data_IF_996848038322
#
_entry.id   IF_996848038322
#
_cell.length_a   1.000
_cell.length_b   1.000
_cell.length_c   1.000
_cell.angle_alpha   90.00
_cell.angle_beta   90.00
_cell.angle_gamma   90.00
#
_symmetry.space_group_name_H-M   'P 1'
#
loop_
_entity.id
_entity.type
_entity.pdbx_description
1 polymer ?
#
# COMPACT_ATOMS: atom_id res chain seq x y z
N UNK A 1 -4.85 -11.61 19.21
CA UNK A 1 -4.37 -11.64 17.67
C UNK A 1 -2.85 -11.12 18.25
N UNK A 2 -1.62 -11.75 18.38
CA UNK A 2 -0.28 -11.34 18.93
C UNK A 2 0.18 -9.85 18.58
N UNK A 3 -0.55 -9.40 16.78
CA UNK A 3 0.55 -8.74 16.18
C UNK A 3 0.29 -7.23 16.80
N UNK A 4 -1.02 -6.97 17.96
CA UNK A 4 -1.04 -5.65 18.46
C UNK A 4 0.03 -5.58 19.62
N UNK A 5 0.75 -6.19 19.85
CA UNK A 5 1.51 -5.87 21.14
C UNK A 5 3.71 -6.23 19.71
N UNK A 6 4.11 -5.25 19.98
CA UNK A 6 5.33 -5.61 19.55
C UNK A 6 5.92 -6.62 20.05
N UNK A 7 5.34 -7.66 20.16
CA UNK A 7 6.47 -8.54 20.97
C UNK A 7 7.41 -9.19 19.72
N UNK A 8 9.08 -8.73 19.60
CA UNK A 8 9.70 -9.69 18.74
C UNK A 8 9.98 -11.29 19.17
N UNK A 9 9.05 -11.88 18.76
CA UNK A 9 9.77 -13.17 19.21
C UNK A 9 10.36 -13.93 18.02
N UNK A 10 11.22 -13.74 17.93
CA UNK A 10 11.84 -14.39 16.84
C UNK A 10 12.04 -15.98 16.65
N UNK A 11 11.83 -16.88 16.91
CA UNK A 11 11.63 -17.95 17.61
C UNK A 11 10.15 -18.68 17.44
N UNK A 12 9.26 -18.03 17.73
CA UNK A 12 8.16 -17.78 17.48
C UNK A 12 7.13 -17.68 15.79
N UNK A 13 7.98 -16.82 15.26
CA UNK A 13 7.71 -16.10 14.18
C UNK A 13 8.36 -17.32 13.25
N UNK A 14 9.33 -17.52 13.36
CA UNK A 14 9.88 -18.95 12.45
C UNK A 14 9.15 -20.09 12.41
N UNK A 15 8.32 -20.35 13.68
CA UNK A 15 7.60 -21.76 13.61
C UNK A 15 5.98 -21.57 13.04
N UNK A 16 5.49 -20.52 13.03
CA UNK A 16 4.57 -19.88 12.64
C UNK A 16 4.78 -20.05 11.27
N UNK A 17 5.89 -19.37 10.79
CA UNK A 17 6.32 -18.99 9.03
C UNK A 17 6.73 -20.66 8.85
N UNK A 18 6.89 -21.46 9.20
CA UNK A 18 7.18 -23.06 9.16
C UNK A 18 6.21 -23.44 9.45
N UNK A 19 5.05 -23.52 9.98
CA UNK A 19 3.72 -24.00 9.73
C UNK A 19 2.77 -23.87 8.88
N UNK A 20 2.81 -22.36 8.69
CA UNK A 20 1.93 -21.47 7.88
C UNK A 20 2.20 -21.94 6.59
N UNK A 21 3.67 -22.56 5.99
CA UNK A 21 4.70 -22.55 5.02
C UNK A 21 4.41 -24.07 4.27
N UNK A 22 3.81 -24.78 5.90
CA UNK A 22 4.29 -26.14 5.35
C UNK A 22 3.04 -26.77 4.20
N UNK A 23 2.88 -27.47 3.64
CA UNK A 23 2.33 -28.42 2.36
C UNK A 23 1.52 -27.15 1.63
N UNK A 24 0.32 -26.95 1.58
CA UNK A 24 -0.63 -26.61 0.70
C UNK A 24 -1.46 -25.83 1.92
N UNK A 25 -1.05 -25.13 3.29
CA UNK A 25 -1.47 -24.43 4.50
C UNK A 25 -2.12 -23.55 4.00
N UNK A 26 -1.63 -22.06 2.68
CA UNK A 26 -1.84 -21.32 2.53
C UNK A 26 -2.86 -20.94 1.60
N UNK A 27 -2.92 -22.43 0.95
CA UNK A 27 -4.12 -22.87 0.18
C UNK A 27 -5.69 -22.36 0.97
N UNK A 28 -5.29 -22.64 1.76
CA UNK A 28 -6.75 -23.00 2.35
C UNK A 28 -7.22 -21.48 2.86
N UNK A 29 -6.22 -20.39 3.26
CA UNK A 29 -6.95 -19.11 3.88
C UNK A 29 -7.50 -18.79 3.22
N UNK A 30 -8.40 -17.52 3.50
CA UNK A 30 -9.61 -16.67 3.37
C UNK A 30 -8.24 -15.20 2.38
N UNK A 31 -8.65 -14.63 1.77
CA UNK A 31 -7.67 -13.50 1.30
C UNK A 31 -7.39 -12.24 2.14
N UNK A 32 -8.30 -12.42 3.72
CA UNK A 32 -7.86 -11.63 4.40
C UNK A 32 -7.25 -11.92 5.44
N UNK A 33 -6.79 -13.35 5.91
CA UNK A 33 -6.23 -14.52 6.42
C UNK A 33 -4.85 -14.27 6.17
N UNK A 34 -4.52 -14.34 4.44
CA UNK A 34 -2.98 -14.09 3.65
C UNK A 34 -2.65 -12.95 3.76
N UNK A 35 -3.51 -11.95 4.27
CA UNK A 35 -3.03 -10.35 3.96
C UNK A 35 -2.61 -10.01 5.48
N UNK A 36 -3.54 -10.65 6.50
CA UNK A 36 -3.09 -10.50 8.11
C UNK A 36 -1.88 -11.46 8.18
N UNK A 37 -1.81 -12.35 7.73
CA UNK A 37 -0.46 -12.76 8.32
C UNK A 37 1.09 -12.39 7.59
N UNK A 38 0.75 -12.03 6.50
CA UNK A 38 1.85 -10.80 6.02
C UNK A 38 2.25 -9.89 6.65
N UNK A 39 1.37 -8.94 6.44
CA UNK A 39 1.31 -7.95 7.84
C UNK A 39 2.04 -8.70 9.03
N UNK A 40 1.12 -9.18 9.89
CA UNK A 40 2.10 -9.32 11.03
C UNK A 40 3.54 -9.53 11.23
N UNK A 41 4.23 -10.52 10.27
CA UNK A 41 5.12 -10.40 9.93
C UNK A 41 5.85 -9.37 9.32
N UNK A 42 5.31 -8.37 8.65
CA UNK A 42 6.00 -7.29 8.11
C UNK A 42 6.25 -6.33 9.03
N UNK A 43 4.79 -5.71 9.98
CA UNK A 43 4.53 -5.13 11.01
C UNK A 43 5.52 -5.21 12.25
N UNK A 44 6.67 -6.68 12.65
CA UNK A 44 7.80 -6.64 13.16
C UNK A 44 8.59 -6.93 12.57
N UNK A 45 9.27 -6.29 11.22
CA UNK A 45 10.38 -6.54 10.68
C UNK A 45 10.66 -7.36 10.61
N UNK A 46 9.96 -8.85 10.27
CA UNK A 46 10.33 -10.32 9.93
C UNK A 46 10.35 -10.51 8.89
N UNK A 47 10.91 -11.02 8.00
CA UNK A 47 10.72 -11.79 6.92
C UNK A 47 11.00 -13.19 7.02
N UNK A 48 10.16 -14.16 6.87
CA UNK A 48 10.51 -15.87 6.02
C UNK A 48 10.10 -16.22 4.75
N UNK A 49 11.39 -16.19 4.14
CA UNK A 49 11.39 -16.48 2.74
C UNK A 49 10.78 -17.50 2.06
N UNK A 50 10.53 -18.70 2.56
CA UNK A 50 9.69 -19.87 2.27
C UNK A 50 8.35 -19.46 2.39
N UNK A 51 7.68 -18.56 3.35
CA UNK A 51 6.25 -18.19 4.21
C UNK A 51 5.96 -17.03 2.96
N UNK A 52 6.60 -16.25 2.45
CA UNK A 52 6.56 -15.29 1.51
C UNK A 52 6.64 -15.16 0.05
N UNK A 53 7.68 -16.33 -0.56
CA UNK A 53 7.54 -17.06 -1.66
C UNK A 53 6.15 -18.07 -1.99
N UNK A 54 5.81 -18.44 -1.09
CA UNK A 54 4.81 -19.43 -1.41
C UNK A 54 3.48 -18.28 -1.28
N UNK A 55 3.03 -17.61 -0.21
CA UNK A 55 2.39 -16.21 -0.19
C UNK A 55 1.69 -15.60 -1.46
N UNK A 56 2.98 -15.33 -2.26
CA UNK A 56 3.07 -14.31 -3.35
C UNK A 56 2.60 -15.50 -4.34
N UNK A 57 3.17 -16.67 -4.70
CA UNK A 57 2.14 -17.43 -5.66
C UNK A 57 1.08 -17.68 -5.78
N UNK A 58 0.22 -17.88 -4.13
CA UNK A 58 -0.67 -18.08 -3.81
C UNK A 58 -1.67 -16.67 -3.72
N UNK A 59 -1.05 -15.40 -3.44
CA UNK A 59 -1.51 -14.00 -3.71
C UNK A 59 -1.89 -13.77 -5.56
N UNK A 60 -0.83 -14.49 -6.25
CA UNK A 60 -0.66 -13.92 -7.74
C UNK A 60 -1.54 -14.43 -8.27
N UNK A 61 -1.96 -16.31 -8.02
CA UNK A 61 -3.37 -16.88 -8.51
C UNK A 61 -4.05 -16.91 -8.03
N UNK A 62 -4.52 -16.12 -7.30
CA UNK A 62 -5.99 -15.80 -6.62
C UNK A 62 -6.29 -14.28 -7.14
N UNK A 63 -5.26 -13.48 -7.65
CA UNK A 63 -5.46 -11.80 -7.57
C UNK A 63 -6.68 -11.31 -7.50
N UNK A 64 -7.49 -12.25 -8.54
CA UNK A 64 -8.63 -11.67 -8.96
C UNK A 64 -9.74 -11.72 -7.57
N UNK A 65 -9.60 -12.48 -6.77
CA UNK A 65 -10.41 -12.70 -5.35
C UNK A 65 -10.26 -11.68 -4.32
N UNK A 66 -8.79 -11.11 -4.29
CA UNK A 66 -8.30 -10.61 -3.31
C UNK A 66 -9.80 -8.86 -3.70
N UNK A 67 -9.35 -8.15 -2.17
CA UNK A 67 -10.09 -7.21 -2.18
C UNK A 67 -8.86 -6.03 -2.49
N UNK A 68 -9.41 -4.54 -2.57
CA UNK A 68 -8.93 -3.19 -1.96
C UNK A 68 -8.11 -3.37 -1.41
N UNK A 69 -8.20 -4.02 -0.36
CA UNK A 69 -7.86 -4.08 1.41
C UNK A 69 -6.61 -4.82 1.55
N UNK A 70 -7.10 -6.01 0.61
CA UNK A 70 -6.17 -7.05 0.75
C UNK A 70 -4.98 -6.72 0.17
N UNK A 71 -4.75 -6.28 -1.54
CA UNK A 71 -3.99 -5.84 -2.34
C UNK A 71 -2.91 -4.83 -1.61
N UNK A 72 -3.53 -3.75 -1.08
CA UNK A 72 -3.16 -2.54 -0.25
C UNK A 72 -1.87 -3.54 1.03
N UNK A 73 -2.83 -4.23 1.79
CA UNK A 73 -1.91 -4.63 2.77
C UNK A 73 -0.89 -5.48 2.57
N UNK A 74 -1.10 -6.41 1.33
CA UNK A 74 0.17 -7.63 0.78
C UNK A 74 0.89 -6.86 0.31
N UNK A 75 0.90 -5.83 -0.65
CA UNK A 75 2.04 -4.89 -1.74
C UNK A 75 2.81 -4.29 -0.59
N UNK A 76 1.95 -3.70 0.98
CA UNK A 76 2.98 -2.86 2.03
C UNK A 76 3.50 -3.60 2.54
N UNK A 77 3.12 -5.01 2.45
CA UNK A 77 4.07 -6.10 3.91
C UNK A 77 5.68 -6.38 2.64
N UNK A 78 5.11 -6.55 1.59
CA UNK A 78 6.17 -6.99 0.82
C UNK A 78 7.42 -5.80 0.52
N UNK A 79 7.04 -4.88 0.44
CA UNK A 79 7.67 -3.62 0.16
C UNK A 79 8.46 -2.94 1.51
N UNK A 80 7.74 -3.42 3.11
CA UNK A 80 8.33 -2.75 4.12
C UNK A 80 9.24 -3.48 4.28
N UNK A 81 9.26 -4.99 4.32
CA UNK A 81 10.22 -6.17 4.29
C UNK A 81 11.44 -6.13 3.33
N UNK A 82 11.41 -5.77 1.99
CA UNK A 82 12.15 -5.72 1.29
C UNK A 82 12.47 -7.04 0.44
N UNK A 83 11.60 -7.67 0.65
CA UNK A 83 10.99 -8.67 -0.27
C UNK A 83 11.15 -8.52 -1.84
N UNK A 84 11.87 -9.20 -2.54
CA UNK A 84 12.15 -8.84 -4.14
C UNK A 84 11.94 -10.05 -5.04
N UNK A 85 11.92 -11.34 -4.00
CA UNK A 85 11.86 -12.44 -4.81
C UNK A 85 10.80 -12.93 -5.01
N UNK A 86 9.76 -12.18 -5.41
CA UNK A 86 8.39 -12.62 -6.14
C UNK A 86 8.18 -11.90 -7.26
N UNK A 87 9.06 -11.94 -8.49
CA UNK A 87 8.94 -10.82 -9.82
C UNK A 87 7.39 -10.71 -10.41
N UNK A 88 6.69 -11.61 -10.35
CA UNK A 88 5.43 -12.07 -10.69
C UNK A 88 4.30 -11.22 -9.65
N UNK A 89 4.87 -11.01 -8.38
CA UNK A 89 3.42 -10.29 -7.59
C UNK A 89 3.03 -9.62 -7.99
N UNK A 90 3.98 -8.27 -7.83
CA UNK A 90 3.53 -7.02 -8.12
C UNK A 90 3.21 -6.45 -9.01
N UNK A 91 3.79 -6.83 -10.23
CA UNK A 91 3.07 -6.83 -11.69
C UNK A 91 1.27 -6.99 -11.52
N UNK A 92 1.32 -8.10 -10.91
CA UNK A 92 -0.21 -9.19 -11.22
C UNK A 92 -1.12 -8.72 -10.20
N UNK A 93 -0.70 -7.91 -9.06
CA UNK A 93 -1.43 -6.75 -8.36
C UNK A 93 -1.97 -5.73 -8.71
N UNK A 94 -0.68 -5.34 -9.07
CA UNK A 94 -1.09 -4.03 -9.67
C UNK A 94 -1.78 -3.88 -10.86
N UNK A 95 -1.82 -4.81 -12.01
CA UNK A 95 -2.80 -4.74 -13.14
C UNK A 95 -4.31 -5.05 -12.57
N UNK A 96 -4.34 -5.81 -11.63
CA UNK A 96 -5.68 -6.01 -11.17
C UNK A 96 -5.84 -4.38 -9.93
N UNK A 97 -5.30 -4.32 -9.43
CA UNK A 97 -5.26 -2.46 -8.83
C UNK A 97 -5.95 -1.48 -9.82
N UNK A 98 -5.07 -1.58 -11.10
CA UNK A 98 -5.05 -0.70 -12.22
C UNK A 98 -6.68 -0.67 -12.68
N UNK A 99 -7.18 -2.10 -12.97
CA UNK A 99 -8.16 -2.50 -13.08
C UNK A 99 -9.64 -2.05 -12.09
N UNK A 100 -9.23 -2.22 -11.02
CA UNK A 100 -10.16 -1.47 -9.94
C UNK A 100 -10.21 -0.52 -9.03
N UNK A 101 -9.26 0.73 -9.96
CA UNK A 101 -8.64 1.69 -9.45
C UNK A 101 -9.94 2.34 -8.45
N UNK A 102 -10.98 2.89 -8.64
CA UNK A 102 -12.31 3.01 -8.66
C UNK A 102 -12.87 3.03 -6.55
N UNK A 103 -12.17 1.16 -6.34
CA UNK A 103 -13.08 0.97 -5.71
C UNK A 103 -11.82 1.03 -4.45
N UNK A 104 -10.65 1.40 -4.50
CA UNK A 104 -10.01 1.88 -3.49
C UNK A 104 -9.97 2.94 -2.63
N UNK A 105 -9.87 2.88 -1.57
CA UNK A 105 -10.05 4.21 -0.57
C UNK A 105 -8.79 5.02 -0.49
N UNK A 106 -9.06 6.37 -0.41
CA UNK A 106 -7.58 7.22 -0.48
C UNK A 106 -6.11 6.74 -0.07
N UNK A 107 -6.55 6.16 1.32
CA UNK A 107 -5.34 5.54 2.09
C UNK A 107 -5.04 4.06 1.37
N UNK A 108 -5.38 3.62 0.75
CA UNK A 108 -5.10 2.35 0.28
C UNK A 108 -4.09 2.27 -0.36
N UNK A 109 -5.30 3.53 -2.02
CA UNK A 109 -4.51 3.37 -3.20
C UNK A 109 -2.81 4.03 -2.90
N UNK A 110 -3.34 5.09 -1.81
CA UNK A 110 -1.75 5.86 -1.81
C UNK A 110 -0.99 5.00 -1.17
N UNK A 111 -0.98 3.59 -0.23
CA UNK A 111 -0.25 2.51 0.12
C UNK A 111 0.13 1.61 -1.20
N UNK A 112 -0.76 1.71 -2.18
CA UNK A 112 -0.40 0.80 -3.09
C UNK A 112 0.41 1.63 -4.06
N UNK A 113 -0.11 2.33 -4.24
CA UNK A 113 1.17 3.64 -4.86
C UNK A 113 2.71 3.30 -4.76
N UNK A 114 2.70 3.99 -3.22
CA UNK A 114 3.99 3.45 -2.56
C UNK A 114 4.86 2.10 -2.60
N UNK A 115 3.97 1.10 -2.04
CA UNK A 115 4.85 0.29 -2.44
C UNK A 115 5.29 -0.04 -4.16
N UNK A 116 4.36 0.32 -5.17
CA UNK A 116 4.74 -0.10 -6.51
C UNK A 116 5.86 0.64 -6.73
N UNK A 117 6.00 1.85 -6.63
CA UNK A 117 7.19 2.87 -6.47
C UNK A 117 8.39 2.04 -5.80
N UNK A 118 8.84 1.19 -5.02
CA UNK A 118 9.54 0.54 -4.21
C UNK A 118 9.94 -0.58 -5.64
N UNK A 119 8.93 -1.41 -5.76
CA UNK A 119 8.42 -2.74 -6.06
C UNK A 119 8.62 -2.88 -7.47
N UNK A 120 8.21 -2.03 -8.84
CA UNK A 120 7.81 -1.64 -10.05
C UNK A 120 7.24 -0.37 -10.15
N UNK A 121 8.38 0.50 -10.20
CA UNK A 121 8.26 2.13 -10.66
C UNK A 121 8.16 2.22 -12.23
N UNK A 122 7.82 1.28 -12.91
CA UNK A 122 7.77 1.34 -14.43
C UNK A 122 6.31 0.74 -15.03
N UNK A 123 5.54 0.47 -13.96
CA UNK A 123 3.80 -0.32 -13.92
C UNK A 123 2.93 0.82 -14.61
N UNK A 124 3.45 1.66 -15.92
CA UNK A 124 2.70 2.39 -16.64
C UNK A 124 0.86 2.51 -16.53
N UNK A 125 0.58 1.15 -16.50
CA UNK A 125 -0.71 0.74 -16.79
C UNK A 125 -1.25 1.27 -14.91
N UNK A 126 -0.96 1.37 -14.28
CA UNK A 126 -1.48 1.48 -12.58
C UNK A 126 -0.99 2.82 -11.88
N UNK A 127 -0.01 3.25 -12.77
CA UNK A 127 0.29 5.05 -12.36
C UNK A 127 -0.46 5.66 -13.05
N UNK A 128 -0.85 5.48 -14.53
CA UNK A 128 -2.37 6.20 -15.04
C UNK A 128 -3.43 5.82 -14.18
N UNK A 129 -4.27 4.64 -14.06
CA UNK A 129 -4.95 4.55 -13.66
C UNK A 129 -5.00 4.80 -11.95
N UNK A 130 -3.91 4.97 -11.04
CA UNK A 130 -4.04 5.87 -10.20
C UNK A 130 -4.22 7.62 -10.35
N UNK A 131 -3.32 7.88 -11.43
CA UNK A 131 -3.62 9.64 -11.68
C UNK A 131 -5.12 9.71 -12.05
N UNK A 132 -5.32 9.21 -13.13
CA UNK A 132 -7.01 9.57 -13.02
C UNK A 132 -7.81 9.37 -11.64
N UNK A 133 -7.87 8.24 -10.78
CA UNK A 133 -8.55 8.31 -9.34
C UNK A 133 -8.55 9.25 -8.91
N UNK A 134 -7.19 10.08 -8.53
CA UNK A 134 -6.64 11.13 -7.72
C UNK A 134 -7.59 12.21 -8.32
N UNK A 135 -7.08 12.62 -10.09
CA UNK A 135 -8.09 13.55 -10.72
C UNK A 135 -9.34 13.67 -10.20
N UNK A 136 -10.24 12.94 -10.16
CA UNK A 136 -11.33 12.59 -10.32
C UNK A 136 -12.20 12.99 -8.92
N UNK A 137 -11.10 12.54 -7.45
CA UNK A 137 -11.32 12.87 -6.52
C UNK A 137 -10.36 13.31 -5.32
N UNK A 138 -10.03 14.80 -5.94
CA UNK A 138 -8.88 15.34 -4.94
C UNK A 138 -9.04 15.30 -3.53
N UNK A 139 -10.10 16.10 -3.39
CA UNK A 139 -11.44 16.58 -2.01
C UNK A 139 -10.52 15.63 -0.84
N UNK A 140 -11.04 14.01 -1.59
CA UNK A 140 -11.02 12.45 -0.68
C UNK A 140 -9.86 12.44 -0.31
N UNK A 141 -8.44 12.81 -0.64
CA UNK A 141 -7.24 12.57 -0.12
C UNK A 141 -7.01 13.86 0.84
N UNK A 142 -6.57 13.18 2.14
CA UNK A 142 -5.77 13.93 3.04
C UNK A 142 -4.46 14.38 2.74
N UNK A 143 -3.79 15.16 3.12
CA UNK A 143 -2.17 15.58 3.20
C UNK A 143 -1.48 14.55 3.24
N UNK A 144 -1.47 13.44 3.92
CA UNK A 144 -0.73 12.62 4.50
C UNK A 144 -0.77 11.41 3.04
N UNK A 145 -2.00 11.26 2.65
CA UNK A 145 -2.61 10.52 1.45
C UNK A 145 -1.68 11.24 -0.20
N UNK A 146 -1.85 12.46 -0.15
CA UNK A 146 -0.62 13.37 -0.97
C UNK A 146 0.43 13.38 -0.98
N UNK A 147 1.18 13.36 0.42
CA UNK A 147 2.67 13.21 0.23
C UNK A 147 3.04 11.33 -0.11
N UNK A 148 2.25 10.36 0.35
CA UNK A 148 2.82 8.89 -0.47
C UNK A 148 2.94 9.38 -1.63
N UNK A 149 2.06 9.58 -2.49
CA UNK A 149 1.26 9.84 -4.29
C UNK A 149 2.64 10.64 -4.60
N UNK A 150 2.92 11.63 -4.46
CA UNK A 150 4.12 12.37 -4.16
C UNK A 150 5.07 11.88 -4.25
N UNK A 151 5.69 11.43 -3.36
CA UNK A 151 6.83 10.56 -3.67
C UNK A 151 7.16 9.48 -4.31
N UNK A 152 5.60 8.77 -4.91
CA UNK A 152 5.39 7.59 -5.07
C UNK A 152 5.55 7.76 -6.82
N UNK A 153 4.75 9.06 -7.40
CA UNK A 153 4.94 9.34 -8.43
C UNK A 153 6.80 10.29 -9.27
N UNK A 154 7.09 10.46 -8.06
CA UNK A 154 8.04 11.34 -8.27
C UNK A 154 9.66 9.89 -8.53
N UNK A 155 9.33 8.89 -7.81
CA UNK A 155 9.98 7.70 -7.84
C UNK A 155 9.79 6.87 -9.61
N UNK A 156 8.31 7.00 -9.87
CA UNK A 156 7.97 6.72 -10.89
C UNK A 156 8.35 7.49 -11.87
N UNK A 157 8.46 8.97 -11.97
CA UNK A 157 8.82 9.81 -13.07
C UNK A 157 10.36 9.72 -13.25
N UNK A 158 11.21 9.19 -12.41
CA UNK A 158 12.92 9.12 -12.41
C UNK A 158 12.63 7.91 -13.34
N UNK A 159 11.92 6.81 -13.36
CA UNK A 159 12.84 5.67 -13.64
C UNK A 159 11.69 5.44 -14.80
N UNK A 160 10.99 6.35 -15.44
CA UNK A 160 10.36 6.48 -16.71
C UNK A 160 10.66 7.76 -17.71
N UNK A 161 11.05 7.44 -18.88
CA UNK A 161 11.14 8.73 -19.69
C UNK A 161 10.80 9.56 -20.55
N UNK A 162 9.18 9.06 -20.28
CA UNK A 162 8.38 10.44 -20.59
C UNK A 162 6.79 9.59 -20.17
N UNK A 163 6.59 9.83 -18.90
CA UNK A 163 4.77 9.78 -18.27
C UNK A 163 4.15 10.50 -18.62
N UNK A 164 2.40 9.74 -19.05
CA UNK A 164 1.81 10.14 -19.29
C UNK A 164 1.04 11.44 -17.68
N UNK A 165 1.51 10.99 -17.03
CA UNK A 165 0.37 11.69 -15.62
C UNK A 165 0.79 13.09 -15.30
N UNK A 166 2.01 13.97 -15.23
CA UNK A 166 1.84 15.42 -15.18
C UNK A 166 1.64 15.26 -13.70
N UNK A 167 1.65 14.15 -12.74
CA UNK A 167 1.43 14.38 -11.01
C UNK A 167 1.69 15.20 -10.67
N UNK A 168 3.40 14.92 -10.13
CA UNK A 168 4.07 15.62 -8.85
C UNK A 168 3.87 17.23 -8.99
N UNK A 169 3.57 18.05 -9.62
CA UNK A 169 3.54 19.31 -10.01
C UNK A 169 1.86 19.88 -9.37
N UNK A 170 1.21 18.91 -9.81
CA UNK A 170 -0.22 19.04 -9.39
C UNK A 170 -0.60 19.26 -7.62
N UNK A 171 0.19 17.54 -7.13
CA UNK A 171 0.01 16.94 -6.20
C UNK A 171 1.10 18.35 -5.05
N UNK A 172 2.15 18.45 -5.69
CA UNK A 172 2.46 19.72 -4.49
C UNK A 172 1.71 21.42 -4.42
N UNK A 173 1.19 21.62 -5.60
CA UNK A 173 0.35 22.83 -5.59
C UNK A 173 -0.92 22.15 -4.69
N UNK A 174 -1.49 21.56 -4.52
CA UNK A 174 -2.44 20.71 -3.92
C UNK A 174 -2.37 20.98 -2.42
N UNK A 175 -0.85 20.55 -2.24
CA UNK A 175 -0.69 19.83 -0.67
C UNK A 175 -0.13 21.46 0.11
N UNK A 176 0.38 22.40 -0.85
CA UNK A 176 0.52 24.07 -0.52
C UNK A 176 -0.31 24.60 -0.40
N UNK A 177 -1.97 24.36 -1.36
CA UNK A 177 -2.85 25.33 -1.20
C UNK A 177 -3.72 24.87 0.47
N UNK A 178 -3.65 23.86 0.69
CA UNK A 178 -4.36 23.31 1.44
C UNK A 178 -3.59 23.49 3.18
N UNK A 179 -2.10 23.49 3.63
CA UNK A 179 -1.12 24.39 3.78
C UNK A 179 -1.43 25.39 4.50
N UNK A 180 -1.28 26.04 3.59
CA UNK A 180 -1.84 27.74 3.66
C UNK A 180 -3.12 27.95 4.51
N UNK A 181 -4.47 27.25 3.58
CA UNK A 181 -5.93 27.08 4.50
C UNK A 181 -6.04 27.03 5.96
N UNK A 182 -5.14 25.68 6.41
CA UNK A 182 -5.17 25.25 7.77
C UNK A 182 -4.32 26.27 8.41
N UNK A 183 -2.99 27.36 8.10
CA UNK A 183 -2.53 28.04 8.59
C UNK A 183 -3.28 29.54 8.90
N UNK A 184 -4.48 29.96 8.17
CA UNK A 184 -5.59 30.52 7.86
C UNK A 184 -6.87 30.32 8.48
N UNK A 185 -7.03 29.26 9.36
CA UNK A 185 -7.99 29.04 10.20
C UNK A 185 -8.32 29.63 11.54
N UNK A 186 -9.03 31.09 11.61
CA UNK A 186 -8.87 31.46 13.09
C UNK A 186 -9.38 30.41 14.03
N UNK A 187 -7.96 30.57 15.23
CA UNK A 187 -8.33 29.67 16.24
C UNK A 187 -9.51 30.35 17.23
N UNK A 188 -10.66 29.27 16.86
CA UNK A 188 -11.88 29.38 17.29
C UNK A 188 -11.46 28.88 18.88
N UNK A 189 -10.82 30.12 19.26
CA UNK A 189 -10.83 29.76 21.42
C UNK A 189 -12.05 29.14 21.46
N UNK A 190 -12.26 28.39 22.11
CA UNK A 190 -13.25 28.09 22.74
C UNK A 190 -13.21 28.95 24.42
N UNK A 191 -13.49 29.50 24.10
CA UNK A 191 -14.49 30.40 25.27
C UNK A 191 -15.83 29.84 25.79
N UNK A 192 -15.36 28.66 26.67
CA UNK A 192 -16.35 28.59 27.49
C UNK A 192 -16.75 29.61 28.70
N UNK A 193 -17.77 30.24 28.59
CA UNK A 193 -18.58 30.80 29.20
C UNK A 193 -19.37 30.53 29.71
N UNK A 194 -19.60 29.67 30.78
CA UNK A 194 -20.87 29.03 31.51
C UNK A 194 -20.78 30.69 32.68
N UNK A 195 -22.30 31.24 32.30
CA UNK A 195 -22.94 31.93 32.87
C UNK A 195 -24.26 31.37 33.13
#
# INVERSE_FOLDING_TARGET
AFGKQKINHRPLFHAFGSAASEGTALCRFKPQELANTLWAFASVGMSHPTLFAKAAATAARRSLNLSPGNIATILWAYSSVGCQDCPDLAPTLLDVAASSVSQYKPRELASVARAAAQMCPHHLKFFDACAKSFQSRPQSFSLNHLAHLAEAFSVADKACSAPSWALPAILKEQQTQRSRYELQLPEFESGCNLH
#
